data_IF_266090588293
#
_entry.id   IF_266090588293
#
_cell.length_a   1.000
_cell.length_b   1.000
_cell.length_c   1.000
_cell.angle_alpha   90.00
_cell.angle_beta   90.00
_cell.angle_gamma   90.00
#
_symmetry.space_group_name_H-M   'P 1'
#
loop_
_entity.id
_entity.type
_entity.pdbx_description
1 polymer ?
#
# COMPACT_ATOMS: atom_id res chain seq x y z
N UNK A 1 -3.20 16.42 2.55
CA UNK A 1 -3.09 15.94 1.49
C UNK A 1 -2.79 15.53 -0.19
N UNK A 2 -1.71 17.03 -0.09
CA UNK A 2 -1.23 17.49 -1.55
C UNK A 2 -0.18 16.37 -1.16
N UNK A 3 0.65 15.73 -0.46
CA UNK A 3 2.12 14.92 -0.69
C UNK A 3 2.01 13.48 -1.48
N UNK A 4 0.56 12.94 -1.29
CA UNK A 4 0.13 11.48 -2.15
C UNK A 4 0.22 11.55 -3.45
N UNK A 5 -0.34 12.89 -4.06
CA UNK A 5 -0.67 12.97 -5.16
C UNK A 5 0.16 12.90 -6.05
N UNK A 6 1.14 14.13 -5.00
CA UNK A 6 2.85 13.91 -6.18
C UNK A 6 3.06 12.72 -6.12
N UNK A 7 3.40 11.79 -4.99
CA UNK A 7 3.68 10.49 -5.22
C UNK A 7 3.06 9.93 -6.59
N UNK A 8 2.03 9.86 -6.52
CA UNK A 8 1.70 9.06 -7.60
C UNK A 8 1.84 9.58 -8.84
N UNK A 9 2.24 11.02 -9.65
CA UNK A 9 2.17 11.77 -10.24
C UNK A 9 3.71 11.59 -10.59
N UNK A 10 4.33 10.90 -9.40
CA UNK A 10 6.10 10.72 -9.44
C UNK A 10 6.45 9.39 -9.79
N UNK A 11 5.35 8.35 -9.72
CA UNK A 11 5.68 6.82 -9.54
C UNK A 11 5.91 6.85 -8.33
N UNK A 12 6.46 6.73 -7.23
CA UNK A 12 6.57 6.81 -6.44
C UNK A 12 6.51 5.80 -5.22
N UNK A 13 7.63 4.83 -4.38
CA UNK A 13 6.56 3.95 -3.52
C UNK A 13 6.19 4.50 -2.71
N UNK A 14 5.37 3.96 -1.98
CA UNK A 14 4.95 4.35 -0.43
C UNK A 14 5.51 3.11 0.26
N UNK A 15 6.40 3.53 1.45
CA UNK A 15 6.41 2.14 2.53
C UNK A 15 5.87 3.24 3.76
N UNK A 16 5.15 2.55 4.51
CA UNK A 16 4.59 2.86 5.91
C UNK A 16 3.95 2.17 6.89
N UNK A 17 4.21 2.55 8.42
CA UNK A 17 4.05 1.60 9.38
C UNK A 17 2.28 2.24 9.46
N UNK A 18 1.86 0.66 9.25
CA UNK A 18 0.17 0.99 9.28
C UNK A 18 -0.39 -0.46 10.21
N UNK A 19 -0.65 -0.46 11.19
CA UNK A 19 -1.29 -1.25 12.08
C UNK A 19 -2.81 -1.53 11.73
N UNK A 20 -3.14 -0.46 11.30
CA UNK A 20 -4.66 -0.11 10.52
C UNK A 20 -5.62 0.06 9.47
N UNK A 21 -3.90 -0.17 8.20
CA UNK A 21 -4.34 0.08 7.18
C UNK A 21 -5.64 -0.70 6.50
N UNK A 22 -5.49 -1.78 6.86
CA UNK A 22 -6.50 -2.62 6.89
C UNK A 22 -7.89 -2.28 7.06
N UNK A 23 -7.93 -1.69 8.21
CA UNK A 23 -9.18 -1.07 8.72
C UNK A 23 -10.14 -0.13 8.79
N UNK A 24 -9.48 0.43 8.05
CA UNK A 24 -9.28 2.07 7.46
C UNK A 24 -9.61 2.73 6.08
N UNK A 25 -11.04 2.31 5.58
CA UNK A 25 -11.33 2.26 4.13
C UNK A 25 -10.97 3.55 3.31
N UNK A 26 -10.95 4.68 4.10
CA UNK A 26 -10.58 6.25 3.40
C UNK A 26 -9.36 6.28 3.33
N UNK A 27 -8.27 5.36 4.22
CA UNK A 27 -6.72 5.53 3.78
C UNK A 27 -6.51 4.46 2.48
N UNK A 28 -7.05 3.47 2.52
CA UNK A 28 -6.99 2.51 1.43
C UNK A 28 -7.72 3.74 0.34
N UNK A 29 -8.55 3.74 -0.07
CA UNK A 29 -9.11 4.58 -0.83
C UNK A 29 -8.30 6.08 -1.30
N UNK A 30 -7.87 6.61 -0.56
CA UNK A 30 -6.39 7.66 -0.82
C UNK A 30 -5.50 7.22 -1.50
N UNK A 31 -5.06 5.80 -0.95
CA UNK A 31 -3.85 5.47 -1.95
C UNK A 31 -3.89 4.79 -3.11
N UNK A 32 -5.38 4.39 -3.71
CA UNK A 32 -5.84 3.73 -4.51
C UNK A 32 -5.85 5.15 -5.55
N UNK A 33 -6.85 5.96 -5.12
CA UNK A 33 -7.34 7.18 -5.81
C UNK A 33 -5.77 8.08 -6.18
N UNK A 34 -4.46 7.80 -5.23
CA UNK A 34 -3.34 8.54 -5.73
C UNK A 34 -2.78 7.53 -6.81
N UNK A 35 -3.06 6.91 -7.21
CA UNK A 35 -2.40 5.62 -8.07
C UNK A 35 -1.01 5.16 -7.78
N UNK A 36 -0.73 4.92 -6.21
CA UNK A 36 0.57 4.70 -5.62
C UNK A 36 0.57 3.17 -5.65
N UNK A 37 1.59 2.47 -5.96
CA UNK A 37 2.03 0.85 -5.37
C UNK A 37 2.27 1.50 -3.77
N UNK A 38 1.82 0.68 -2.86
CA UNK A 38 2.18 1.09 -1.34
C UNK A 38 2.84 -0.56 -0.64
N UNK A 39 3.46 -0.43 0.28
CA UNK A 39 3.25 -1.30 1.53
C UNK A 39 3.42 -1.25 2.36
N UNK A 40 2.50 -1.70 3.47
CA UNK A 40 2.31 -1.60 4.75
C UNK A 40 2.86 -2.27 5.84
N UNK A 41 3.57 -1.65 6.77
CA UNK A 41 4.24 -2.97 7.22
C UNK A 41 2.95 -3.01 8.62
N UNK A 42 2.57 -4.31 8.93
CA UNK A 42 1.34 -4.69 9.95
C UNK A 42 2.21 -5.17 10.47
N UNK A 43 3.20 -4.32 11.35
CA UNK A 43 4.07 -4.95 13.09
C UNK A 43 3.00 -3.64 14.10
N UNK A 44 2.83 -4.58 15.28
CA UNK A 44 2.01 -4.11 16.42
C UNK A 44 3.25 -2.55 16.83
N UNK A 45 2.94 -2.79 18.50
CA UNK A 45 4.07 -2.24 19.40
C UNK A 45 5.31 -2.98 19.05
N UNK A 46 5.92 -3.37 17.66
CA UNK A 46 7.66 -3.27 17.38
C UNK A 46 8.16 -2.26 17.88
N UNK A 47 9.74 -2.66 18.24
CA UNK A 47 10.81 -1.24 17.99
C UNK A 47 11.32 -0.95 16.61
N UNK A 48 11.47 0.38 16.92
CA UNK A 48 12.24 1.05 15.42
C UNK A 48 13.54 -0.34 14.37
N UNK A 49 13.91 -0.39 15.51
CA UNK A 49 14.92 -1.49 14.84
C UNK A 49 14.72 -2.71 14.28
N UNK A 50 13.76 -3.07 15.11
CA UNK A 50 12.73 -4.86 14.10
C UNK A 50 12.16 -4.19 13.26
N UNK A 51 11.94 -3.05 13.27
CA UNK A 51 10.88 -2.67 11.27
C UNK A 51 11.83 -2.48 10.41
N UNK A 52 13.24 -2.39 10.76
CA UNK A 52 14.12 -1.94 9.50
C UNK A 52 14.46 -3.70 9.20
N UNK A 53 14.73 -4.43 10.08
CA UNK A 53 15.12 -5.90 9.79
C UNK A 53 13.98 -6.47 8.59
N UNK A 54 13.16 -6.35 9.29
CA UNK A 54 11.63 -6.92 8.66
C UNK A 54 11.75 -6.28 7.18
N UNK A 55 12.09 -4.99 7.17
CA UNK A 55 12.16 -3.88 5.06
C UNK A 55 12.87 -4.79 4.72
N UNK A 56 14.41 -5.05 5.42
CA UNK A 56 15.44 -5.83 4.80
C UNK A 56 15.19 -7.01 4.07
N UNK A 57 15.09 -7.70 5.24
CA UNK A 57 14.57 -9.11 4.55
C UNK A 57 13.32 -9.54 3.12
N UNK A 58 12.65 -8.51 4.00
CA UNK A 58 11.26 -8.18 2.21
C UNK A 58 11.34 -8.01 1.27
N UNK A 59 12.64 -6.91 1.34
CA UNK A 59 12.95 -5.93 -0.27
C UNK A 59 13.06 -7.07 -1.39
N UNK A 60 13.64 -8.24 -1.24
CA UNK A 60 13.78 -9.12 -2.16
C UNK A 60 11.97 -8.87 -3.05
N UNK A 61 11.07 -9.80 -2.14
CA UNK A 61 9.87 -10.00 -2.44
C UNK A 61 9.46 -8.42 -2.43
N UNK A 62 9.58 -7.24 -2.41
CA UNK A 62 9.03 -5.84 -2.39
C UNK A 62 9.35 -5.93 -4.20
N UNK A 63 10.55 -5.93 -4.20
CA UNK A 63 11.45 -5.41 -5.72
C UNK A 63 9.93 -6.72 -6.82
N UNK A 64 10.12 -8.01 -6.67
CA UNK A 64 9.85 -8.63 -7.08
C UNK A 64 8.07 -8.07 -6.98
N UNK A 65 7.34 -7.66 -6.34
CA UNK A 65 5.96 -7.16 -6.24
C UNK A 65 5.64 -6.33 -7.16
N UNK A 66 6.95 -4.98 -7.34
CA UNK A 66 6.89 -4.01 -7.90
C UNK A 66 7.58 -4.28 -9.30
N UNK A 67 7.75 -5.27 -9.48
CA UNK A 67 7.63 -5.56 -10.93
C UNK A 67 6.54 -6.38 -11.88
N UNK A 68 5.93 -7.29 -10.93
CA UNK A 68 5.07 -8.08 -11.35
C UNK A 68 3.60 -7.25 -11.30
N UNK A 69 3.21 -6.37 -10.35
CA UNK A 69 1.76 -5.42 -10.27
C UNK A 69 1.96 -4.20 -11.00
N UNK A 70 1.10 -4.15 -11.71
CA UNK A 70 0.40 -2.10 -12.08
C UNK A 70 0.48 -1.63 -11.08
N UNK A 71 0.49 -0.58 -11.17
CA UNK A 71 -0.12 0.33 -10.28
C UNK A 71 -1.73 0.54 -10.62
N UNK A 72 -2.43 0.55 -9.27
CA UNK A 72 -2.13 1.09 -8.04
C UNK A 72 -2.01 -0.45 -7.30
N UNK A 73 -1.20 -0.76 -6.44
CA UNK A 73 -1.47 -2.01 -5.69
C UNK A 73 -1.40 -1.64 -3.93
N UNK A 74 -2.38 -2.46 -3.03
CA UNK A 74 -1.66 -2.20 -1.77
C UNK A 74 -1.26 -3.58 -1.50
N UNK A 75 0.33 -3.55 -0.36
CA UNK A 75 0.82 -5.07 0.04
C UNK A 75 1.02 -5.33 1.44
N UNK A 76 0.76 -6.35 2.69
CA UNK A 76 1.43 -6.04 3.59
C UNK A 76 2.48 -6.74 3.80
N UNK A 77 3.53 -5.99 4.81
CA UNK A 77 4.39 -6.48 5.06
C UNK A 77 4.12 -6.96 6.81
N UNK A 78 4.36 -8.31 6.87
CA UNK A 78 4.31 -9.02 8.21
C UNK A 78 5.43 -9.00 8.79
N UNK A 79 5.32 -9.21 10.14
CA UNK A 79 6.29 -9.37 11.21
C UNK A 79 7.35 -10.31 10.87
N UNK A 80 7.22 -11.49 10.07
CA UNK A 80 7.93 -12.45 9.74
C UNK A 80 8.42 -12.44 8.29
N UNK A 81 8.33 -11.05 7.59
CA UNK A 81 8.99 -10.80 6.64
C UNK A 81 8.02 -10.94 5.08
N UNK A 82 7.08 -11.71 5.36
CA UNK A 82 6.38 -12.27 4.51
C UNK A 82 5.74 -11.06 3.75
N UNK A 83 5.90 -11.14 2.63
CA UNK A 83 4.48 -9.66 1.42
C UNK A 83 3.89 -10.47 0.56
N UNK A 84 2.48 -9.55 1.18
CA UNK A 84 0.87 -9.93 0.36
C UNK A 84 0.62 -9.27 -0.10
N UNK A 85 -0.04 -9.12 -1.21
CA UNK A 85 -1.15 -8.58 -1.92
C UNK A 85 -2.49 -7.98 -1.00
N UNK A 86 -2.55 -6.95 -0.52
CA UNK A 86 -3.81 -6.68 0.30
C UNK A 86 -5.15 -7.32 -0.82
N UNK A 87 -5.78 -8.25 -0.26
CA UNK A 87 -7.03 -8.77 -0.79
C UNK A 87 -8.14 -7.80 -0.65
N UNK A 88 -8.23 -6.83 -1.79
CA UNK A 88 -9.49 -6.03 -1.85
C UNK A 88 -10.41 -6.82 -1.83
N UNK A 89 -11.87 -6.36 -1.45
CA UNK A 89 -12.96 -6.77 -1.62
C UNK A 89 -13.77 -5.73 -2.05
N UNK A 90 -14.08 -5.28 -3.20
CA UNK A 90 -14.08 -4.19 -3.94
C UNK A 90 -15.85 -4.09 -3.34
N UNK A 91 -15.85 -3.22 -2.18
CA UNK A 91 -16.90 -2.64 -1.94
C UNK A 91 -17.14 -1.26 -2.94
N UNK A 92 -18.49 -2.19 -3.52
CA UNK A 92 -19.00 -1.46 -4.86
C UNK A 92 -18.66 -0.10 -5.06
N UNK A 93 -18.16 1.00 -4.96
CA UNK A 93 -18.00 2.20 -5.38
C UNK A 93 -19.33 2.95 -6.39
N UNK A 94 -20.38 2.62 -5.94
CA UNK A 94 -21.48 3.64 -6.82
C UNK A 94 -20.81 5.30 -6.59
N UNK A 95 -20.05 5.50 -7.45
CA UNK A 95 -19.32 6.53 -8.03
C UNK A 95 -18.46 7.20 -9.01
N UNK A 96 -18.96 6.17 -9.66
CA UNK A 96 -18.35 6.92 -11.24
C UNK A 96 -19.05 6.31 -12.33
N UNK A 97 -20.41 6.77 -12.46
CA UNK A 97 -21.13 7.26 -13.82
C UNK A 97 -20.84 8.73 -13.38
N UNK A 98 -20.13 9.28 -14.54
CA UNK A 98 -20.13 9.94 -15.43
C UNK A 98 -19.71 10.65 -16.85
N UNK A 99 -20.25 10.07 -17.80
CA UNK A 99 -20.72 10.45 -18.84
C UNK A 99 -19.36 10.98 -19.92
N UNK A 100 -19.89 10.62 -21.08
CA UNK A 100 -19.35 11.47 -22.15
C UNK A 100 -19.72 10.59 -23.18
N UNK A 101 -21.01 10.68 -23.69
CA UNK A 101 -21.47 11.83 -24.95
C UNK A 101 -20.26 11.91 -25.98
#
# INVERSE_FOLDING_TARGET
QIWLQVVGEKKWIVLMRDLAIGRRLLELDALLDARVKSFAIVSGQLKDADSAVIIIKALPKIFEMIEQNNFPFIAKVQKDSTVNLWKFRPMIHKGIQKKKH
#
